data_IF_555618639144
#
_entry.id   IF_555618639144
#
_cell.length_a   1.000
_cell.length_b   1.000
_cell.length_c   1.000
_cell.angle_alpha   90.00
_cell.angle_beta   90.00
_cell.angle_gamma   90.00
#
_symmetry.space_group_name_H-M   'P 1'
#
loop_
_entity.id
_entity.type
_entity.pdbx_description
1 polymer ?
#
# COMPACT_ATOMS: atom_id res chain seq x y z
N UNK A 1 -14.28 -7.07 -36.12
CA UNK A 1 -14.82 -6.15 -34.54
C UNK A 1 -13.55 -6.92 -33.45
N UNK A 2 -12.86 -6.34 -33.50
CA UNK A 2 -11.74 -7.15 -32.63
C UNK A 2 -12.01 -7.46 -31.24
N UNK A 3 -12.71 -9.12 -30.37
CA UNK A 3 -12.80 -9.14 -29.28
C UNK A 3 -11.37 -8.80 -28.38
N UNK A 4 -12.01 -7.84 -27.86
CA UNK A 4 -11.04 -7.54 -26.89
C UNK A 4 -11.28 -8.87 -25.78
N UNK A 5 -10.19 -9.88 -25.53
CA UNK A 5 -9.77 -10.44 -24.78
C UNK A 5 -8.81 -9.91 -23.82
N UNK A 6 -10.41 -9.62 -22.28
CA UNK A 6 -9.06 -9.03 -21.03
C UNK A 6 -8.43 -10.41 -20.74
N UNK A 7 -7.17 -10.28 -20.88
CA UNK A 7 -6.16 -11.79 -19.86
C UNK A 7 -5.85 -11.11 -18.71
N UNK A 8 -6.59 -11.73 -17.72
CA UNK A 8 -5.78 -11.48 -16.23
C UNK A 8 -4.61 -11.99 -15.63
N UNK A 9 -4.04 -12.59 -17.20
CA UNK A 9 -2.65 -13.15 -16.75
C UNK A 9 -1.53 -11.99 -16.01
N UNK A 10 -0.70 -12.07 -15.14
CA UNK A 10 -0.22 -11.40 -14.75
C UNK A 10 0.86 -10.85 -15.44
N UNK A 11 1.35 -9.52 -16.00
CA UNK A 11 2.09 -9.29 -16.94
C UNK A 11 3.71 -9.54 -16.24
N UNK A 12 4.57 -10.31 -16.79
CA UNK A 12 6.17 -10.31 -15.75
C UNK A 12 6.75 -9.38 -15.82
N UNK A 13 6.26 -7.98 -16.71
CA UNK A 13 7.24 -6.75 -16.62
C UNK A 13 6.55 -5.99 -15.50
N UNK A 14 5.49 -6.57 -15.16
CA UNK A 14 4.75 -5.48 -13.83
C UNK A 14 5.38 -5.89 -12.89
N UNK A 15 5.75 -7.34 -12.86
CA UNK A 15 6.60 -8.07 -11.41
C UNK A 15 8.08 -7.79 -11.51
N UNK A 16 8.79 -7.57 -12.86
CA UNK A 16 9.86 -6.67 -12.87
C UNK A 16 10.26 -5.41 -12.96
N UNK A 17 9.33 -4.77 -13.04
CA UNK A 17 9.21 -3.29 -12.46
C UNK A 17 9.41 -3.46 -11.39
N UNK A 18 8.28 -3.70 -10.17
CA UNK A 18 8.30 -4.17 -8.65
C UNK A 18 9.69 -4.31 -8.08
N UNK A 19 10.57 -5.60 -8.62
CA UNK A 19 11.91 -5.35 -8.06
C UNK A 19 12.87 -4.18 -8.14
N UNK A 20 12.26 -3.85 -9.67
CA UNK A 20 13.83 -2.76 -9.95
C UNK A 20 13.09 -1.91 -8.85
N UNK A 21 12.53 -1.09 -8.65
CA UNK A 21 11.89 -0.14 -7.68
C UNK A 21 12.02 -0.44 -6.68
N UNK A 22 12.13 -1.09 -6.24
CA UNK A 22 12.39 -1.99 -4.63
C UNK A 22 14.07 -2.25 -4.50
N UNK A 23 14.74 -2.44 -5.31
CA UNK A 23 15.87 -2.40 -5.25
C UNK A 23 16.37 -0.61 -5.39
N UNK A 24 16.21 0.17 -6.28
CA UNK A 24 16.30 1.34 -6.28
C UNK A 24 16.22 2.34 -4.96
N UNK A 25 14.68 2.12 -4.37
CA UNK A 25 14.22 2.71 -2.84
C UNK A 25 15.27 1.97 -1.59
N UNK A 26 15.88 0.25 -1.68
CA UNK A 26 16.66 0.29 -1.02
C UNK A 26 18.16 0.45 -0.52
N UNK A 27 18.70 1.16 -1.68
CA UNK A 27 19.68 1.95 -2.52
C UNK A 27 19.50 3.42 -1.82
N UNK A 28 18.47 4.01 -2.26
CA UNK A 28 18.42 5.33 -2.20
C UNK A 28 18.30 5.18 -0.29
N UNK A 29 17.26 4.79 0.29
CA UNK A 29 17.15 4.36 2.08
C UNK A 29 18.60 4.49 2.65
N UNK A 30 18.83 3.24 1.68
CA UNK A 30 20.47 3.43 2.38
C UNK A 30 21.55 4.18 2.50
N UNK A 31 21.60 4.94 1.24
CA UNK A 31 21.92 6.28 0.90
C UNK A 31 21.69 7.25 2.08
N UNK A 32 20.19 7.56 1.85
CA UNK A 32 19.70 8.59 3.28
C UNK A 32 20.72 7.90 4.82
N UNK A 33 20.35 7.06 5.34
CA UNK A 33 21.13 6.35 6.36
C UNK A 33 22.36 6.73 6.85
N UNK A 34 23.18 6.51 5.39
CA UNK A 34 24.70 6.79 5.31
C UNK A 34 24.73 8.17 5.42
N UNK A 35 23.89 9.44 5.03
CA UNK A 35 23.91 10.87 5.00
C UNK A 35 23.36 11.11 6.76
N UNK A 36 22.72 10.48 6.80
CA UNK A 36 21.79 11.25 8.08
C UNK A 36 23.35 10.40 9.98
N UNK A 37 23.63 9.71 9.12
CA UNK A 37 25.05 9.17 10.27
C UNK A 37 26.51 9.63 10.18
N UNK A 38 26.67 10.10 8.87
CA UNK A 38 27.94 10.43 8.68
C UNK A 38 28.04 12.06 8.28
N UNK A 39 27.22 12.19 7.40
CA UNK A 39 26.98 13.88 7.57
C UNK A 39 26.23 14.57 8.44
N UNK A 40 25.71 14.28 9.53
CA UNK A 40 24.87 14.95 10.53
C UNK A 40 25.87 15.30 11.19
N UNK A 41 26.06 16.57 11.84
CA UNK A 41 27.41 16.73 11.90
C UNK A 41 26.83 17.43 14.14
N UNK A 42 25.52 18.06 13.69
CA UNK A 42 25.14 18.74 15.02
C UNK A 42 23.50 18.79 15.45
N UNK A 43 22.87 17.75 14.87
CA UNK A 43 21.56 17.46 14.62
C UNK A 43 21.24 16.21 16.17
N UNK A 44 21.44 16.59 17.15
CA UNK A 44 21.57 14.89 18.56
C UNK A 44 20.04 14.70 18.26
N UNK A 45 19.22 15.12 18.71
CA UNK A 45 17.74 14.37 18.80
C UNK A 45 17.05 14.79 17.34
N UNK A 46 17.46 15.44 16.59
CA UNK A 46 16.77 15.48 15.33
C UNK A 46 17.02 14.35 13.99
N UNK A 47 17.94 13.71 14.32
CA UNK A 47 19.11 12.82 13.86
C UNK A 47 17.53 11.17 14.00
N UNK A 48 17.73 10.91 15.15
CA UNK A 48 16.78 9.59 15.74
C UNK A 48 15.65 9.52 15.25
N UNK A 49 14.87 10.90 15.12
CA UNK A 49 13.57 10.57 13.96
C UNK A 49 13.90 10.69 13.21
N UNK A 50 14.52 11.86 11.94
CA UNK A 50 14.94 10.94 10.98
C UNK A 50 15.46 10.00 10.50
N UNK A 51 16.49 8.93 11.08
CA UNK A 51 16.50 7.82 11.49
C UNK A 51 15.35 6.53 11.45
N UNK A 52 14.84 6.73 12.36
CA UNK A 52 13.38 6.31 12.68
C UNK A 52 12.06 5.94 11.54
N UNK A 53 12.05 7.33 10.60
CA UNK A 53 11.61 7.79 9.35
C UNK A 53 12.18 6.70 8.30
N UNK A 54 13.76 7.24 8.20
CA UNK A 54 13.74 6.16 6.98
C UNK A 54 13.94 4.57 7.15
N UNK A 55 14.24 4.51 8.55
CA UNK A 55 13.70 2.66 8.62
C UNK A 55 12.12 2.05 8.19
N UNK A 56 11.53 3.29 8.66
CA UNK A 56 10.06 2.46 8.41
C UNK A 56 9.84 3.27 6.81
N UNK A 57 10.10 3.94 6.27
CA UNK A 57 10.38 3.69 4.91
C UNK A 57 10.46 2.62 4.10
N UNK A 58 11.91 2.28 4.62
CA UNK A 58 11.95 1.18 4.51
C UNK A 58 11.75 -0.35 4.36
N UNK A 59 11.31 -0.32 5.58
CA UNK A 59 10.13 -1.79 6.26
C UNK A 59 8.71 -1.53 4.89
N UNK A 60 8.79 -0.14 4.55
CA UNK A 60 7.53 -0.24 3.57
C UNK A 60 7.57 -0.49 2.49
N UNK A 61 8.79 -0.26 2.05
CA UNK A 61 9.35 -0.38 0.65
C UNK A 61 9.48 -2.00 0.70
N UNK A 62 9.94 -2.93 1.59
CA UNK A 62 10.32 -4.30 1.64
C UNK A 62 9.01 -5.16 1.67
N UNK A 63 8.04 -4.41 2.72
CA UNK A 63 6.53 -4.77 2.65
C UNK A 63 6.37 -4.75 0.98
N UNK A 64 5.94 -3.16 0.52
CA UNK A 64 5.16 -3.84 -1.45
C UNK A 64 6.19 -4.31 -1.96
N UNK A 65 7.24 -4.46 -1.91
CA UNK A 65 8.61 -4.94 -3.11
C UNK A 65 8.60 -6.89 -2.80
N UNK A 66 8.23 -6.94 -1.66
CA UNK A 66 8.36 -8.52 -1.32
C UNK A 66 7.28 -9.08 -0.88
N UNK A 67 6.25 -8.41 0.25
CA UNK A 67 5.39 -9.50 0.37
C UNK A 67 3.64 -8.64 -0.30
N UNK A 68 3.35 -7.30 -0.72
CA UNK A 68 2.23 -7.04 -0.73
C UNK A 68 2.18 -7.33 -2.74
N UNK A 69 3.55 -6.81 -3.39
CA UNK A 69 3.62 -6.80 -4.87
C UNK A 69 2.03 -6.95 -5.40
N UNK A 70 1.20 -5.19 -5.17
CA UNK A 70 -0.27 -4.82 -5.67
C UNK A 70 0.05 -4.85 -6.81
N UNK A 71 -1.07 -6.11 -7.73
CA UNK A 71 -1.13 -6.18 -9.10
C UNK A 71 -2.60 -5.32 -9.23
N UNK A 72 -3.04 -4.02 -9.73
CA UNK A 72 -3.93 -3.58 -10.07
C UNK A 72 -4.43 -4.06 -11.73
N UNK A 73 -6.04 -4.50 -11.32
CA UNK A 73 -6.78 -4.55 -12.81
C UNK A 73 -7.09 -3.29 -13.12
N UNK A 74 -5.87 -3.33 -14.25
CA UNK A 74 -6.77 -1.85 -15.42
C UNK A 74 -8.02 -2.52 -16.00
N UNK A 75 -9.48 -1.77 -16.09
CA UNK A 75 -9.50 -0.62 -15.76
C UNK A 75 -10.35 -0.12 -14.40
N UNK A 76 -10.16 -1.39 -13.53
CA UNK A 76 -11.36 -1.43 -12.18
C UNK A 76 -10.41 -1.35 -11.19
N UNK A 77 -10.60 -0.44 -9.75
CA UNK A 77 -10.05 0.10 -8.98
C UNK A 77 -9.81 -0.93 -7.88
N UNK A 78 -9.95 -2.27 -8.50
CA UNK A 78 -9.41 -3.84 -7.45
C UNK A 78 -7.95 -3.77 -7.88
N UNK A 79 -7.60 -4.92 -6.78
CA UNK A 79 -5.86 -5.61 -7.57
C UNK A 79 -5.87 -6.51 -6.09
N UNK A 80 -4.96 -7.60 -6.49
CA UNK A 80 -4.71 -8.37 -5.42
C UNK A 80 -2.86 -8.61 -5.20
N UNK A 81 -2.41 -8.72 -4.06
CA UNK A 81 -1.32 -9.06 -4.08
C UNK A 81 -1.01 -10.27 -4.39
N UNK A 82 0.32 -10.37 -5.06
CA UNK A 82 1.05 -11.39 -5.76
C UNK A 82 2.52 -12.09 -5.01
N UNK A 83 2.48 -10.93 -3.64
CA UNK A 83 3.87 -11.19 -3.07
C UNK A 83 3.88 -12.37 -2.46
N UNK A 84 5.22 -13.08 -2.14
CA UNK A 84 5.68 -14.41 -0.52
C UNK A 84 4.49 -14.39 0.45
N UNK A 85 4.10 -12.82 1.01
CA UNK A 85 3.30 -12.69 1.89
C UNK A 85 1.95 -13.13 1.90
N UNK A 86 1.23 -13.42 0.20
CA UNK A 86 -0.52 -14.11 0.61
C UNK A 86 -0.23 -15.01 0.97
N UNK A 87 0.59 -15.91 1.27
CA UNK A 87 0.56 -17.13 1.83
C UNK A 87 0.38 -17.10 3.53
N UNK A 88 0.59 -16.28 3.88
CA UNK A 88 1.02 -15.92 5.31
C UNK A 88 0.12 -14.84 5.99
N UNK A 89 -0.43 -13.95 5.24
CA UNK A 89 -1.06 -12.61 5.24
C UNK A 89 -2.32 -12.37 4.44
N UNK A 90 -3.96 -12.15 4.74
CA UNK A 90 -4.76 -12.21 3.93
C UNK A 90 -4.60 -10.72 3.22
N UNK A 91 -4.97 -10.54 2.18
CA UNK A 91 -4.53 -9.55 1.65
C UNK A 91 -5.50 -7.64 1.85
N UNK A 92 -6.28 -8.14 2.83
CA UNK A 92 -7.09 -7.36 3.73
C UNK A 92 -5.89 -6.48 4.99
N UNK A 93 -5.56 -7.63 5.27
CA UNK A 93 -4.65 -7.99 6.54
C UNK A 93 -3.09 -6.63 6.09
N UNK A 94 -2.82 -7.58 4.93
CA UNK A 94 -1.86 -6.95 4.56
C UNK A 94 -1.62 -5.41 3.68
N UNK A 95 -2.87 -5.04 3.46
CA UNK A 95 -3.06 -3.48 2.61
C UNK A 95 -3.27 -2.49 3.64
N UNK A 96 -3.89 -3.06 5.35
CA UNK A 96 -4.55 -2.46 6.17
C UNK A 96 -3.15 -2.14 6.72
N UNK A 97 -2.06 -3.08 7.16
CA UNK A 97 -0.99 -2.92 7.81
C UNK A 97 0.22 -1.67 7.04
N UNK A 98 0.03 -1.63 5.77
CA UNK A 98 0.71 -0.83 4.40
C UNK A 98 0.37 0.47 5.08
N UNK A 99 -0.93 0.61 5.29
CA UNK A 99 -1.79 1.93 4.98
C UNK A 99 -1.13 2.50 6.42
N UNK A 100 -1.35 1.81 7.09
CA UNK A 100 -0.89 2.20 8.71
C UNK A 100 0.56 2.56 8.67
N UNK A 101 1.97 1.56 7.84
CA UNK A 101 2.61 1.99 8.11
C UNK A 101 3.01 3.48 7.33
N UNK A 102 2.41 3.52 6.39
CA UNK A 102 2.47 5.01 5.51
C UNK A 102 1.57 6.30 5.74
N UNK A 103 1.08 6.03 7.09
CA UNK A 103 0.41 7.12 7.85
C UNK A 103 1.37 7.47 8.29
N UNK A 104 2.12 6.25 9.63
CA UNK A 104 2.92 6.88 10.28
C UNK A 104 3.77 7.49 9.73
N UNK A 105 4.82 7.01 8.48
CA UNK A 105 5.78 7.66 7.82
C UNK A 105 5.33 9.36 7.83
N UNK A 106 4.22 9.92 7.26
CA UNK A 106 3.43 11.21 7.19
C UNK A 106 3.91 12.03 8.45
N UNK A 107 3.33 11.39 9.32
CA UNK A 107 3.41 11.87 10.97
C UNK A 107 4.64 12.02 11.56
N UNK A 108 5.73 11.12 10.98
CA UNK A 108 7.43 11.21 11.74
C UNK A 108 7.72 12.65 10.69
N UNK A 109 7.58 12.14 9.66
CA UNK A 109 8.17 13.47 8.73
C UNK A 109 7.53 14.66 8.99
N UNK A 110 6.32 14.67 9.14
CA UNK A 110 5.56 15.83 9.81
C UNK A 110 6.35 16.75 10.86
N UNK A 111 6.65 15.65 12.00
CA UNK A 111 7.04 16.06 13.22
C UNK A 111 8.61 16.51 13.04
N UNK A 112 9.13 15.66 11.99
CA UNK A 112 10.87 16.41 11.49
C UNK A 112 10.57 17.74 11.22
N UNK A 113 9.80 17.74 10.13
CA UNK A 113 9.81 19.46 9.60
C UNK A 113 9.60 20.35 10.68
N UNK A 114 8.77 19.92 11.50
CA UNK A 114 7.97 21.13 12.22
C UNK A 114 9.08 21.39 13.25
N UNK A 115 10.41 20.14 13.71
CA UNK A 115 11.62 20.80 14.68
C UNK A 115 12.39 21.21 13.85
N UNK A 116 13.01 20.80 12.59
CA UNK A 116 14.11 21.31 11.87
C UNK A 116 13.04 22.89 11.84
N UNK A 117 12.19 23.09 11.41
CA UNK A 117 11.58 24.90 11.16
C UNK A 117 11.58 25.59 12.78
N UNK A 118 11.08 24.77 13.98
CA UNK A 118 11.46 25.30 15.52
C UNK A 118 13.27 25.76 15.75
N UNK A 119 13.95 24.99 15.66
CA UNK A 119 15.19 24.72 15.34
C UNK A 119 15.95 26.02 14.62
N UNK A 120 15.17 26.53 13.22
CA UNK A 120 16.11 27.20 12.76
C UNK A 120 15.44 28.63 13.43
N UNK A 121 14.09 28.72 13.87
CA UNK A 121 13.17 29.83 13.99
C UNK A 121 13.39 30.40 15.78
N UNK A 122 14.23 29.04 16.54
CA UNK A 122 15.01 29.88 17.55
C UNK A 122 16.14 30.43 17.57
N UNK A 123 17.34 29.62 16.37
CA UNK A 123 18.26 30.78 16.09
C UNK A 123 18.18 31.90 15.82
N UNK A 124 16.94 32.55 14.66
CA UNK A 124 16.83 33.35 13.82
C UNK A 124 16.23 34.65 15.15
N UNK A 125 15.28 34.16 16.03
CA UNK A 125 14.25 35.28 17.00
C UNK A 125 14.30 34.09 18.07
N UNK A 126 14.97 34.09 19.20
CA UNK A 126 14.91 33.37 20.12
C UNK A 126 13.88 33.71 21.51
N UNK A 127 12.73 34.65 21.43
CA UNK A 127 12.07 34.74 22.17
C UNK A 127 10.69 34.77 21.36
N UNK A 128 10.80 34.65 20.39
CA UNK A 128 9.52 34.63 19.74
C UNK A 128 9.17 33.03 18.98
N UNK A 129 9.41 32.02 19.80
CA UNK A 129 9.07 30.47 19.64
C UNK A 129 8.41 30.32 20.58
N UNK A 130 7.01 30.48 20.64
CA UNK A 130 6.09 29.73 21.73
C UNK A 130 5.84 28.15 21.30
N UNK A 131 6.24 27.19 22.14
CA UNK A 131 6.22 26.17 22.23
C UNK A 131 4.76 25.56 22.02
N UNK A 132 3.71 26.12 22.63
CA UNK A 132 2.07 25.82 22.34
C UNK A 132 2.02 26.24 20.67
N UNK A 133 2.03 26.75 19.67
CA UNK A 133 1.99 26.60 18.38
C UNK A 133 2.32 25.43 17.89
N UNK A 134 3.45 24.66 18.00
CA UNK A 134 3.91 23.87 17.55
C UNK A 134 3.18 22.40 18.27
N UNK A 135 2.72 22.29 19.56
CA UNK A 135 1.74 21.59 19.72
C UNK A 135 0.11 21.63 19.78
N UNK A 136 -0.16 22.60 19.00
CA UNK A 136 -1.27 23.28 18.76
C UNK A 136 -1.69 22.44 16.95
N UNK A 137 -0.37 22.48 16.28
CA UNK A 137 -0.41 22.17 14.48
C UNK A 137 -0.02 20.53 15.03
N UNK A 138 0.37 20.10 16.20
CA UNK A 138 0.14 18.57 16.21
C UNK A 138 -1.14 17.72 16.26
N UNK A 139 -2.01 18.76 17.46
CA UNK A 139 -2.95 18.56 17.66
C UNK A 139 -4.23 18.45 16.99
N UNK A 140 -3.61 19.38 15.83
CA UNK A 140 -4.54 19.43 14.77
C UNK A 140 -4.20 18.40 14.01
N UNK A 141 -3.27 18.31 13.30
CA UNK A 141 -2.59 16.97 12.51
C UNK A 141 -2.80 15.52 12.95
N UNK A 142 -2.59 15.49 13.90
CA UNK A 142 -3.19 14.00 14.42
C UNK A 142 -4.72 13.64 13.94
N UNK A 143 -5.72 14.18 13.72
CA UNK A 143 -7.32 14.08 13.75
C UNK A 143 -7.64 13.84 12.46
N UNK A 144 -6.64 14.89 12.09
CA UNK A 144 -6.79 14.98 10.29
C UNK A 144 -6.38 13.34 9.67
N UNK A 145 -4.65 12.92 10.20
CA UNK A 145 -4.33 11.74 9.96
C UNK A 145 -5.10 10.82 10.08
N UNK A 146 -5.86 10.70 11.17
CA UNK A 146 -7.00 9.44 11.31
C UNK A 146 -8.34 9.49 10.65
N UNK A 147 -8.74 10.58 10.34
CA UNK A 147 -9.73 11.15 9.41
C UNK A 147 -9.49 10.45 8.02
N UNK A 148 -8.54 10.62 7.43
CA UNK A 148 -7.84 10.17 5.99
C UNK A 148 -7.83 8.81 6.28
N UNK A 149 -7.13 8.21 7.46
CA UNK A 149 -7.01 6.85 7.60
C UNK A 149 -8.36 6.22 7.53
N UNK A 150 -9.31 6.28 8.30
CA UNK A 150 -10.72 6.13 7.87
C UNK A 150 -11.44 5.88 6.66
N UNK A 151 -11.45 7.22 6.27
CA UNK A 151 -11.56 7.28 4.94
C UNK A 151 -10.97 6.12 3.94
N UNK A 152 -9.92 5.96 4.24
CA UNK A 152 -8.74 5.34 3.34
C UNK A 152 -9.51 3.46 3.78
N UNK A 153 -9.67 3.48 4.36
CA UNK A 153 -9.81 2.12 5.63
C UNK A 153 -11.65 1.86 4.68
N UNK A 154 -12.35 2.76 4.67
CA UNK A 154 -13.56 2.84 4.11
C UNK A 154 -13.35 2.21 2.68
N UNK A 155 -12.71 3.03 1.90
CA UNK A 155 -12.61 2.57 0.14
C UNK A 155 -11.83 1.75 0.21
N UNK A 156 -10.75 0.97 0.67
CA UNK A 156 -10.24 -0.40 0.83
C UNK A 156 -12.01 -1.59 1.04
N UNK A 157 -12.32 -1.33 2.35
CA UNK A 157 -13.55 -2.16 2.65
C UNK A 157 -14.42 -2.28 1.41
N UNK A 158 -14.52 -1.22 1.04
CA UNK A 158 -15.64 -0.76 -0.31
C UNK A 158 -14.74 -2.25 -1.53
N UNK A 159 -13.59 -1.78 -1.78
CA UNK A 159 -13.08 -2.46 -2.73
C UNK A 159 -12.90 -3.67 -2.59
N UNK A 160 -12.65 -4.36 -1.63
CA UNK A 160 -12.59 -5.82 -1.14
C UNK A 160 -14.36 -6.64 -1.62
N UNK A 161 -15.40 -5.62 -0.93
CA UNK A 161 -16.03 -6.17 -0.98
C UNK A 161 -16.89 -6.54 -2.71
N UNK A 162 -16.97 -5.00 -3.26
CA UNK A 162 -16.90 -5.26 -4.86
C UNK A 162 -16.32 -6.37 -5.86
N UNK A 163 -14.91 -6.75 -5.17
CA UNK A 163 -13.88 -8.08 -5.62
C UNK A 163 -14.53 -9.48 -5.49
N UNK A 164 -14.97 -9.55 -4.09
CA UNK A 164 -16.03 -10.85 -3.33
C UNK A 164 -17.22 -10.81 -4.38
N UNK A 165 -18.04 -9.69 -4.04
CA UNK A 165 -19.61 -9.50 -5.30
C UNK A 165 -19.54 -10.47 -6.34
N UNK A 166 -18.02 -9.77 -7.23
CA UNK A 166 -17.48 -9.73 -8.70
C UNK A 166 -17.38 -11.57 -8.88
N UNK A 167 -16.52 -11.81 -8.11
CA UNK A 167 -15.66 -13.29 -8.19
C UNK A 167 -16.97 -14.04 -7.53
N UNK A 168 -17.99 -13.85 -6.66
CA UNK A 168 -19.27 -14.96 -6.70
C UNK A 168 -20.11 -15.04 -7.62
N UNK A 169 -19.99 -14.12 -8.59
CA UNK A 169 -21.06 -13.84 -9.74
C UNK A 169 -19.95 -14.52 -10.80
N UNK A 170 -19.30 -14.33 -11.18
CA UNK A 170 -18.31 -15.30 -12.15
C UNK A 170 -18.18 -16.64 -11.17
N UNK A 171 -17.82 -16.97 -10.39
CA UNK A 171 -18.15 -18.30 -10.41
C UNK A 171 -19.47 -19.24 -10.33
N UNK A 172 -20.85 -18.14 -9.87
CA UNK A 172 -22.20 -18.43 -10.53
C UNK A 172 -22.33 -18.83 -11.61
N UNK A 173 -21.47 -18.25 -12.90
CA UNK A 173 -21.96 -17.91 -14.50
C UNK A 173 -21.12 -19.21 -14.60
N UNK A 174 -20.12 -19.61 -14.29
CA UNK A 174 -19.60 -21.06 -14.29
C UNK A 174 -19.82 -22.15 -13.87
N UNK A 175 -20.65 -22.12 -12.94
CA UNK A 175 -21.43 -23.17 -12.32
C UNK A 175 -22.42 -23.14 -12.83
N UNK A 176 -23.53 -22.22 -13.46
CA UNK A 176 -24.21 -22.07 -14.39
C UNK A 176 -23.99 -22.97 -16.11
N UNK A 177 -22.77 -22.41 -16.28
CA UNK A 177 -22.77 -23.31 -17.66
C UNK A 177 -21.91 -24.80 -17.61
N UNK A 178 -21.16 -25.24 -16.36
CA UNK A 178 -21.12 -26.73 -16.40
C UNK A 178 -22.33 -27.19 -15.89
N UNK A 179 -23.00 -26.64 -15.37
CA UNK A 179 -24.52 -27.12 -15.30
C UNK A 179 -25.25 -27.83 -16.76
N UNK A 180 -25.31 -26.66 -17.69
CA UNK A 180 -25.86 -26.99 -18.48
C UNK A 180 -25.35 -27.58 -19.74
N UNK A 181 -23.76 -28.13 -19.55
CA UNK A 181 -22.82 -28.80 -20.10
C UNK A 181 -23.20 -30.32 -19.71
N UNK A 182 -22.92 -30.57 -18.46
CA UNK A 182 -23.46 -31.84 -17.43
C UNK A 182 -25.03 -32.06 -18.01
N UNK A 183 -26.04 -31.25 -18.34
CA UNK A 183 -27.86 -31.80 -18.65
C UNK A 183 -27.40 -32.04 -20.28
N UNK A 184 -26.93 -31.05 -20.86
CA UNK A 184 -26.49 -31.26 -22.73
C UNK A 184 -26.34 -33.02 -22.62
N UNK A 185 -25.09 -33.21 -22.03
CA UNK A 185 -24.01 -34.42 -22.27
C UNK A 185 -25.45 -35.77 -22.01
N UNK A 186 -26.51 -35.36 -20.76
CA UNK A 186 -27.14 -36.21 -20.51
C UNK A 186 -28.03 -36.55 -21.34
N UNK A 187 -28.69 -35.70 -22.33
CA UNK A 187 -30.40 -35.51 -23.53
C UNK A 187 -29.17 -35.94 -24.62
N UNK A 188 -28.09 -36.00 -25.03
CA UNK A 188 -27.25 -36.63 -25.93
C UNK A 188 -27.24 -38.10 -25.54
N UNK A 189 -26.69 -38.38 -24.32
CA UNK A 189 -26.56 -40.15 -24.11
C UNK A 189 -28.08 -40.64 -24.33
N UNK A 190 -29.01 -40.05 -24.08
CA UNK A 190 -30.47 -40.59 -23.69
C UNK A 190 -31.10 -40.68 -25.49
N UNK A 191 -30.47 -40.08 -26.62
CA UNK A 191 -30.38 -40.11 -28.03
C UNK A 191 -30.10 -41.12 -28.59
N UNK A 192 -28.85 -42.06 -28.06
CA UNK A 192 -28.03 -42.99 -28.77
C UNK A 192 -28.60 -44.72 -28.18
N UNK A 193 -30.09 -44.28 -27.20
CA UNK A 193 -30.27 -45.57 -26.63
C UNK A 193 -31.85 -46.11 -27.39
N UNK A 194 -32.55 -45.93 -28.28
CA UNK A 194 -33.51 -45.82 -29.47
C UNK A 194 -32.72 -46.30 -30.45
#
# INVERSE_FOLDING_TARGET
MSEIRISFDVPSYLIVHYYITGISSLILNLFVVYLIVYHSGKLDSYRFYLLAFQISCTLSDLHISIVAQPIGFFPIPAGYGYGIGHYFISSHTGSTIFSFLLSGQIEVLTICFFRKHKAITNLANPLGSSSAVYLCIYAINIPYCIYVHANSLDLQFNCCRVDLSRVSKEIIFLEKEVNEYNFGQGFVASKFKQ
#
